data_IF_979404191869
#
_entry.id   IF_979404191869
#
_cell.length_a   1.000
_cell.length_b   1.000
_cell.length_c   1.000
_cell.angle_alpha   90.00
_cell.angle_beta   90.00
_cell.angle_gamma   90.00
#
_symmetry.space_group_name_H-M   'P 1'
#
loop_
_entity.id
_entity.type
_entity.pdbx_description
1 polymer ?
#
# COMPACT_ATOMS: atom_id res chain seq x y z
N UNK A 1 -7.50 -16.42 -4.90
CA UNK A 1 -7.79 -16.34 -6.69
C UNK A 1 -6.04 -16.33 -6.59
N UNK A 2 -5.84 -16.94 -7.72
CA UNK A 2 -4.49 -17.10 -7.93
C UNK A 2 -3.58 -15.44 -9.00
N UNK A 3 -2.47 -15.55 -8.68
CA UNK A 3 -1.88 -13.99 -9.08
C UNK A 3 -2.10 -13.81 -10.92
N UNK A 4 -2.50 -15.28 -11.53
CA UNK A 4 -2.14 -15.31 -12.81
C UNK A 4 -3.74 -14.81 -12.82
N UNK A 5 -4.57 -15.21 -12.67
CA UNK A 5 -5.90 -14.77 -12.41
C UNK A 5 -6.33 -13.54 -11.84
N UNK A 6 -6.02 -13.36 -10.52
CA UNK A 6 -6.14 -11.66 -10.58
C UNK A 6 -5.47 -10.54 -11.74
N UNK A 7 -4.07 -11.23 -12.08
CA UNK A 7 -3.27 -10.35 -13.53
C UNK A 7 -4.30 -10.07 -14.66
N UNK A 8 -5.01 -11.36 -15.17
CA UNK A 8 -6.13 -11.52 -16.24
C UNK A 8 -7.04 -10.92 -15.80
N UNK A 9 -7.78 -10.62 -14.68
CA UNK A 9 -8.80 -9.86 -14.56
C UNK A 9 -8.73 -8.10 -14.56
N UNK A 10 -7.36 -7.58 -13.88
CA UNK A 10 -6.85 -6.51 -14.42
C UNK A 10 -6.63 -6.21 -15.70
N UNK A 11 -5.85 -6.86 -16.52
CA UNK A 11 -5.87 -6.91 -17.77
C UNK A 11 -6.69 -6.78 -18.36
N UNK A 12 -7.92 -7.59 -18.13
CA UNK A 12 -9.33 -7.32 -18.76
C UNK A 12 -10.13 -6.07 -18.66
N UNK A 13 -10.19 -6.14 -17.08
CA UNK A 13 -11.23 -4.57 -16.90
C UNK A 13 -10.39 -2.90 -17.08
N UNK A 14 -9.05 -3.06 -17.08
CA UNK A 14 -8.36 -2.18 -17.57
C UNK A 14 -6.97 -1.76 -18.22
N UNK A 15 -6.68 -2.88 -18.67
CA UNK A 15 -5.56 -3.03 -19.49
C UNK A 15 -5.32 -1.83 -20.50
N UNK A 16 -6.23 -1.38 -21.16
CA UNK A 16 -6.09 -0.53 -22.28
C UNK A 16 -5.83 0.87 -21.24
N UNK A 17 -6.08 0.99 -20.33
CA UNK A 17 -6.26 2.22 -19.25
C UNK A 17 -4.72 2.53 -19.00
N UNK A 18 -4.10 3.72 -19.15
CA UNK A 18 -2.92 4.27 -18.16
C UNK A 18 -2.60 3.44 -17.17
N UNK A 19 -3.17 3.70 -15.90
CA UNK A 19 -4.01 2.84 -14.40
C UNK A 19 -3.64 1.64 -14.78
N UNK A 20 -4.01 0.82 -15.41
CA UNK A 20 -4.21 -0.39 -15.52
C UNK A 20 -2.93 -0.96 -16.22
N UNK A 21 -1.96 -0.44 -16.73
CA UNK A 21 -0.51 -0.81 -17.02
C UNK A 21 0.06 -0.80 -15.75
N UNK A 22 -0.09 0.62 -15.02
CA UNK A 22 0.96 0.30 -13.83
C UNK A 22 0.56 -0.53 -12.39
N UNK A 23 -1.23 -0.82 -12.90
CA UNK A 23 -1.06 -1.97 -11.99
C UNK A 23 -0.65 -3.27 -12.52
N UNK A 24 -0.64 -3.70 -13.60
CA UNK A 24 0.19 -5.04 -13.80
C UNK A 24 1.36 -4.79 -13.86
N UNK A 25 2.37 -3.87 -14.16
CA UNK A 25 3.83 -3.51 -13.81
C UNK A 25 4.14 -3.91 -12.05
N UNK A 26 3.13 -3.61 -11.62
CA UNK A 26 3.25 -3.49 -9.93
C UNK A 26 3.19 -5.12 -9.59
N UNK A 27 1.98 -5.67 -10.37
CA UNK A 27 1.46 -6.91 -9.93
C UNK A 27 2.97 -8.12 -10.38
N UNK A 28 3.56 -7.77 -11.44
CA UNK A 28 4.69 -8.59 -12.01
C UNK A 28 5.73 -7.92 -11.28
N UNK A 29 6.06 -6.69 -10.37
CA UNK A 29 7.00 -6.64 -9.56
C UNK A 29 6.79 -7.95 -8.34
N UNK A 30 5.20 -7.62 -7.51
CA UNK A 30 5.42 -8.44 -6.44
C UNK A 30 4.90 -9.82 -6.75
N UNK A 31 5.27 -10.29 -8.15
CA UNK A 31 5.41 -11.88 -8.53
C UNK A 31 7.03 -12.42 -8.61
N UNK A 32 7.73 -11.31 -8.84
CA UNK A 32 9.38 -11.29 -9.02
C UNK A 32 10.11 -11.31 -7.46
N UNK A 33 9.28 -11.04 -6.08
CA UNK A 33 9.92 -10.99 -5.51
C UNK A 33 9.21 -11.98 -4.06
N UNK A 34 10.31 -11.91 -3.07
CA UNK A 34 10.21 -13.18 -2.17
C UNK A 34 8.74 -12.22 -1.13
N UNK A 35 7.93 -13.17 -0.41
CA UNK A 35 6.61 -12.62 0.21
C UNK A 35 7.33 -11.90 1.58
N UNK A 36 8.64 -11.83 1.87
CA UNK A 36 9.72 -11.77 3.21
C UNK A 36 10.04 -9.99 2.52
N UNK A 37 10.41 -9.47 1.44
CA UNK A 37 10.64 -8.60 0.96
C UNK A 37 9.33 -7.36 0.39
N UNK A 38 7.98 -8.22 0.48
CA UNK A 38 7.03 -7.03 0.55
C UNK A 38 6.41 -6.60 1.64
N UNK A 39 6.56 -7.03 2.66
CA UNK A 39 5.46 -6.70 4.17
C UNK A 39 6.03 -5.17 4.18
N UNK A 40 6.71 -4.06 3.81
CA UNK A 40 6.83 -2.96 3.57
C UNK A 40 6.80 -2.14 2.24
N UNK A 41 5.62 -1.64 1.73
CA UNK A 41 5.98 -1.07 0.07
C UNK A 41 5.24 0.34 0.22
N UNK A 42 6.26 1.13 0.15
CA UNK A 42 5.67 2.65 0.26
C UNK A 42 5.28 3.09 -1.37
N UNK A 43 4.76 4.26 -1.18
CA UNK A 43 3.94 4.65 -2.67
C UNK A 43 5.49 4.89 -3.47
N UNK A 44 6.86 5.37 -3.00
CA UNK A 44 8.13 5.16 -3.74
C UNK A 44 8.56 3.97 -4.27
N UNK A 45 7.90 2.79 -3.38
CA UNK A 45 8.52 1.50 -4.16
C UNK A 45 7.66 0.91 -5.02
N UNK A 46 6.82 1.27 -4.92
CA UNK A 46 5.21 0.78 -5.69
C UNK A 46 5.84 1.67 -7.23
N UNK A 47 6.26 2.87 -7.24
CA UNK A 47 6.23 3.95 -8.11
C UNK A 47 7.41 3.16 -8.86
N UNK A 48 8.63 3.24 -8.65
CA UNK A 48 9.84 2.68 -9.17
C UNK A 48 9.46 0.95 -9.56
N UNK A 49 8.28 0.18 -9.10
CA UNK A 49 7.97 -0.83 -9.91
C UNK A 49 7.46 -1.22 -10.92
N UNK A 50 6.64 0.07 -11.00
CA UNK A 50 5.91 0.70 -11.89
C UNK A 50 6.87 1.50 -13.21
N UNK A 51 8.40 1.28 -13.21
CA UNK A 51 9.06 2.31 -13.57
C UNK A 51 9.28 3.97 -13.92
N UNK A 52 8.57 4.48 -12.50
CA UNK A 52 8.32 5.66 -12.79
C UNK A 52 9.51 6.36 -12.04
N UNK A 53 9.90 7.57 -12.50
CA UNK A 53 11.25 8.63 -11.70
C UNK A 53 10.14 9.00 -10.42
N UNK A 54 8.56 9.14 -10.16
CA UNK A 54 7.69 9.98 -9.54
C UNK A 54 7.21 9.33 -9.24
N UNK A 55 6.58 9.80 -7.81
CA UNK A 55 4.66 9.16 -7.51
C UNK A 55 3.85 10.37 -8.67
N UNK A 56 3.01 10.04 -9.46
CA UNK A 56 2.42 10.53 -10.38
C UNK A 56 0.75 10.00 -10.32
N UNK A 57 0.21 10.70 -10.56
CA UNK A 57 -1.32 10.74 -10.79
C UNK A 57 -1.74 9.38 -11.13
N UNK A 58 -1.38 8.83 -11.88
CA UNK A 58 -1.49 7.07 -12.51
C UNK A 58 -0.77 6.28 -11.32
N UNK A 59 0.35 6.20 -10.62
CA UNK A 59 0.72 5.29 -9.55
C UNK A 59 -0.30 5.49 -8.14
N UNK A 60 -0.83 7.24 -7.70
CA UNK A 60 -1.81 6.86 -7.02
C UNK A 60 -3.21 6.34 -7.51
N UNK A 61 -3.73 6.29 -8.29
CA UNK A 61 -4.64 5.91 -8.91
C UNK A 61 -4.56 3.95 -9.03
N UNK A 62 -3.34 3.38 -9.36
CA UNK A 62 -3.51 2.10 -9.74
C UNK A 62 -3.00 1.45 -8.01
N UNK A 63 -2.14 2.29 -7.09
CA UNK A 63 -2.22 2.13 -5.49
C UNK A 63 -4.09 2.05 -4.74
N UNK A 64 -4.56 2.75 -5.16
CA UNK A 64 -5.97 3.26 -4.75
C UNK A 64 -6.98 2.10 -5.74
N UNK A 65 -6.46 1.92 -6.43
CA UNK A 65 -7.54 0.00 -7.18
C UNK A 65 -6.78 -1.11 -6.05
N UNK A 66 -5.41 -1.21 -6.23
CA UNK A 66 -4.93 -2.31 -5.78
C UNK A 66 -5.11 -2.34 -4.66
N UNK A 67 -5.42 -1.60 -3.45
CA UNK A 67 -5.80 -1.16 -2.12
C UNK A 67 -7.73 -1.32 -2.07
N UNK A 68 -8.48 -0.82 -2.74
CA UNK A 68 -9.50 -0.37 -2.40
C UNK A 68 -10.50 -1.00 -3.53
N UNK A 69 -10.56 -1.82 -4.02
CA UNK A 69 -11.51 -2.45 -4.99
C UNK A 69 -11.49 -3.82 -4.73
N UNK A 70 -12.42 -4.65 -5.47
CA UNK A 70 -13.32 -6.12 -5.06
C UNK A 70 -11.54 -6.86 -5.51
N UNK A 71 -11.42 -6.44 -6.38
CA UNK A 71 -10.07 -7.18 -6.39
C UNK A 71 -8.58 -6.36 -5.79
N UNK A 72 -8.84 -5.87 -4.38
CA UNK A 72 -7.57 -5.66 -3.67
C UNK A 72 -6.43 -6.60 -3.49
N UNK A 73 -5.16 -6.36 -3.93
CA UNK A 73 -4.09 -7.28 -3.03
C UNK A 73 -3.52 -6.75 -2.26
N UNK A 74 -3.63 -5.31 -2.20
CA UNK A 74 -2.78 -4.62 -0.79
C UNK A 74 -3.69 -4.52 0.19
N UNK A 75 -3.21 -4.78 1.68
CA UNK A 75 -3.65 -3.48 2.85
C UNK A 75 -2.99 -2.79 3.05
N UNK A 76 -3.96 -1.29 3.05
CA UNK A 76 -3.37 0.16 3.70
C UNK A 76 -3.21 -0.04 5.16
N UNK A 77 -1.66 0.25 5.39
CA UNK A 77 -1.12 0.45 6.68
C UNK A 77 -0.81 2.31 6.44
N UNK A 78 -0.50 2.67 8.05
CA UNK A 78 -0.08 3.81 8.09
C UNK A 78 1.29 3.38 9.13
N UNK A 79 2.28 4.83 9.26
CA UNK A 79 3.32 4.70 10.63
C UNK A 79 3.21 5.85 10.56
N UNK A 80 3.22 6.14 12.28
CA UNK A 80 3.67 7.28 12.62
C UNK A 80 5.37 7.35 13.17
N UNK A 81 5.90 8.47 12.59
CA UNK A 81 7.38 8.95 12.89
C UNK A 81 7.51 9.77 13.64
N UNK A 82 8.20 9.91 14.60
CA UNK A 82 8.76 11.07 15.54
C UNK A 82 9.73 11.55 15.21
N UNK A 83 9.54 13.14 16.04
CA UNK A 83 10.91 14.11 15.36
C UNK A 83 12.33 13.43 15.24
N UNK A 84 12.57 12.16 16.38
CA UNK A 84 13.97 11.51 16.37
C UNK A 84 13.65 9.87 15.77
N UNK A 85 12.89 10.13 14.38
CA UNK A 85 12.83 9.34 13.83
C UNK A 85 12.28 7.52 14.46
N UNK A 86 11.98 7.62 15.08
CA UNK A 86 11.07 6.44 15.63
C UNK A 86 9.91 6.38 15.02
N UNK A 87 9.81 4.50 14.64
CA UNK A 87 8.77 4.27 14.07
C UNK A 87 7.57 3.47 14.49
N UNK A 88 6.69 3.97 14.84
CA UNK A 88 5.28 3.20 15.19
C UNK A 88 3.99 3.19 14.60
N UNK A 89 4.07 1.76 14.43
CA UNK A 89 2.68 1.24 13.17
C UNK A 89 1.47 1.88 13.80
N UNK A 90 0.96 2.34 13.22
CA UNK A 90 -0.71 2.74 13.80
C UNK A 90 -1.70 1.23 13.74
N UNK A 91 -2.46 0.95 14.30
CA UNK A 91 -3.56 -0.47 14.11
C UNK A 91 -4.39 0.74 13.14
N UNK A 92 -5.10 0.11 12.08
CA UNK A 92 -6.54 0.13 11.34
C UNK A 92 -7.47 1.04 12.12
N UNK A 93 -7.77 0.71 13.28
CA UNK A 93 -9.01 1.67 14.43
C UNK A 93 -8.18 2.79 14.74
N UNK A 94 -7.03 3.00 14.99
CA UNK A 94 -6.58 4.46 14.95
C UNK A 94 -6.27 5.34 13.86
N UNK A 95 -5.66 4.79 12.63
CA UNK A 95 -5.92 5.48 11.75
C UNK A 95 -6.91 6.16 10.80
N UNK A 96 -7.91 5.38 10.85
CA UNK A 96 -9.68 5.33 10.73
C UNK A 96 -9.88 6.41 11.73
N UNK A 97 -9.57 6.44 13.00
CA UNK A 97 -10.20 7.50 13.94
C UNK A 97 -9.42 8.84 13.71
N UNK A 98 -8.35 8.51 13.66
CA UNK A 98 -7.49 10.15 13.12
C UNK A 98 -7.71 10.61 11.67
N UNK A 99 -8.12 9.79 10.81
CA UNK A 99 -9.01 10.57 9.46
C UNK A 99 -9.80 11.05 10.18
N UNK A 100 -10.96 10.22 10.86
CA UNK A 100 -12.47 10.99 11.08
C UNK A 100 -12.02 11.93 12.16
N UNK A 101 -11.60 12.02 13.01
CA UNK A 101 -11.65 13.48 13.68
C UNK A 101 -10.58 14.58 13.65
N UNK A 102 -9.61 13.95 12.57
CA UNK A 102 -8.66 14.78 12.24
C UNK A 102 -7.43 14.67 13.60
N UNK A 103 -7.62 13.76 14.27
CA UNK A 103 -6.56 13.96 15.76
C UNK A 103 -6.18 12.65 15.81
N UNK A 104 -4.64 12.55 16.20
CA UNK A 104 -4.02 11.59 16.42
C UNK A 104 -3.72 11.01 17.96
N UNK A 105 -3.41 10.16 18.97
CA UNK A 105 -2.81 10.01 19.65
C UNK A 105 -1.84 9.57 19.43
N UNK A 106 -0.36 10.06 20.34
CA UNK A 106 0.73 8.98 19.91
C UNK A 106 0.91 7.43 20.83
N UNK A 107 0.49 6.70 20.52
CA UNK A 107 1.03 5.28 21.06
C UNK A 107 1.44 5.24 21.96
N UNK A 108 2.56 5.54 22.43
CA UNK A 108 3.52 5.46 23.57
C UNK A 108 2.92 6.25 24.77
N UNK A 109 3.64 7.38 24.43
CA UNK A 109 3.08 9.22 24.98
C UNK A 109 1.78 9.25 26.14
N UNK A 110 0.75 8.94 24.80
CA UNK A 110 -0.48 8.99 24.74
C UNK A 110 -0.66 10.62 24.68
N UNK A 111 -0.12 11.49 24.10
CA UNK A 111 -0.35 12.73 23.94
C UNK A 111 -0.97 12.87 22.68
N UNK A 112 -1.58 14.20 22.60
CA UNK A 112 -2.08 14.33 20.68
C UNK A 112 -0.56 14.76 20.47
N UNK A 113 -0.95 14.45 18.64
CA UNK A 113 0.27 14.66 17.61
C UNK A 113 0.04 15.80 17.20
N UNK A 114 0.09 16.91 16.89
CA UNK A 114 0.01 18.29 16.37
C UNK A 114 0.07 17.74 14.75
N UNK A 115 -0.05 18.24 14.06
CA UNK A 115 0.05 18.31 12.25
C UNK A 115 0.31 16.65 12.25
N UNK A 116 -0.16 15.79 12.51
CA UNK A 116 0.43 14.38 12.49
C UNK A 116 0.10 13.88 10.90
N UNK A 117 -0.43 14.80 10.08
CA UNK A 117 -0.41 14.07 8.73
C UNK A 117 0.81 14.43 7.92
N UNK A 118 2.04 15.20 8.61
CA UNK A 118 3.27 15.04 7.73
C UNK A 118 4.00 14.36 8.12
N UNK A 119 3.50 13.60 9.44
CA UNK A 119 4.54 12.39 10.28
C UNK A 119 3.58 11.17 9.86
N UNK A 120 3.08 11.09 9.16
CA UNK A 120 2.59 9.61 8.76
C UNK A 120 3.01 9.44 7.37
N UNK A 121 4.00 8.13 7.14
CA UNK A 121 4.30 7.50 6.05
C UNK A 121 3.04 6.31 5.80
N UNK A 122 2.61 6.02 4.66
CA UNK A 122 1.38 5.45 4.22
C UNK A 122 2.26 3.89 3.69
N UNK A 123 2.07 2.93 4.03
CA UNK A 123 2.91 1.90 3.45
C UNK A 123 1.75 0.88 3.18
N UNK A 124 1.88 -0.44 2.65
CA UNK A 124 0.91 -1.21 2.19
C UNK A 124 1.88 -2.70 2.24
N UNK A 125 1.31 -3.68 2.42
CA UNK A 125 1.58 -4.87 2.07
C UNK A 125 0.45 -5.84 1.83
N UNK A 126 1.23 -7.01 0.91
CA UNK A 126 -0.04 -8.21 0.40
C UNK A 126 -1.30 -8.36 1.55
N UNK A 127 -1.84 -9.00 1.27
CA UNK A 127 -3.61 -9.30 1.88
C UNK A 127 -3.16 -10.60 2.09
N UNK A 128 -3.46 -11.22 3.20
CA UNK A 128 -2.96 -12.54 3.48
C UNK A 128 -3.87 -13.52 2.69
N UNK A 129 -4.33 -12.97 1.69
CA UNK A 129 -5.36 -14.13 0.48
C UNK A 129 -3.62 -14.44 -0.05
N UNK A 130 -3.57 -13.05 -0.87
CA UNK A 130 -1.50 -13.12 -1.23
C UNK A 130 -0.20 -13.51 -0.74
N UNK A 131 -0.63 -13.22 0.47
CA UNK A 131 0.75 -13.86 0.90
C UNK A 131 0.85 -14.97 1.02
N UNK A 132 -0.03 -15.69 0.74
CA UNK A 132 -0.61 -17.34 0.72
C UNK A 132 -0.29 -18.11 -0.30
N UNK A 133 -0.70 -16.44 -1.27
CA UNK A 133 -0.75 -17.38 -2.70
C UNK A 133 0.97 -17.41 -3.05
N UNK A 134 1.86 -16.38 -3.14
CA UNK A 134 3.27 -16.39 -3.71
C UNK A 134 4.00 -17.26 -2.28
N UNK A 135 3.10 -17.67 -1.01
CA UNK A 135 4.39 -18.72 -0.21
C UNK A 135 4.08 -19.89 -1.00
N UNK A 136 3.43 -20.59 -1.86
CA UNK A 136 3.06 -21.81 -2.09
C UNK A 136 3.07 -21.91 -3.68
N UNK A 137 4.10 -21.02 -4.15
CA UNK A 137 4.43 -21.13 -5.48
C UNK A 137 5.90 -20.64 -5.71
#
# INVERSE_FOLDING_TARGET
MKLDEIREEYRTRWGELPVGLVCLDIIDFIASKPVDQLRFLTFTTLSQAAGRKSIDMEVLAAVNLLTSSKLAIFESHAMLVDDDETEHELSAEEFAEARKTGMLIHPETGELVPDFETHLIPFFAPTEELQRELADG
#
